data_IF_442297118989
#
_entry.id   IF_442297118989
#
_cell.length_a   1.000
_cell.length_b   1.000
_cell.length_c   1.000
_cell.angle_alpha   90.00
_cell.angle_beta   90.00
_cell.angle_gamma   90.00
#
_symmetry.space_group_name_H-M   'P 1'
#
loop_
_entity.id
_entity.type
_entity.pdbx_description
1 polymer ?
#
# COMPACT_ATOMS: atom_id res chain seq x y z
N UNK A 1 4.87 -23.44 -22.01
CA UNK A 1 4.54 -21.88 -22.40
C UNK A 1 3.49 -21.36 -21.06
N UNK A 2 3.87 -20.33 -20.50
CA UNK A 2 3.51 -19.51 -18.90
C UNK A 2 2.97 -18.60 -19.71
N UNK A 3 1.68 -18.30 -19.84
CA UNK A 3 1.14 -16.92 -20.34
C UNK A 3 1.09 -16.08 -19.92
N UNK A 4 1.02 -14.86 -20.51
CA UNK A 4 1.78 -13.75 -19.64
C UNK A 4 0.24 -13.11 -19.08
N UNK A 5 0.75 -12.28 -18.01
CA UNK A 5 -0.47 -11.28 -17.62
C UNK A 5 -1.45 -10.92 -18.06
N UNK A 6 -2.53 -10.34 -17.45
CA UNK A 6 -3.09 -9.29 -17.80
C UNK A 6 -3.48 -8.61 -16.18
N UNK A 7 -2.85 -7.22 -16.62
CA UNK A 7 -3.16 -5.88 -15.29
C UNK A 7 -4.85 -6.03 -15.10
N UNK A 8 -5.00 -5.91 -14.47
CA UNK A 8 -6.90 -5.58 -14.01
C UNK A 8 -6.68 -4.17 -14.00
N UNK A 9 -7.35 -3.69 -14.49
CA UNK A 9 -7.47 -2.24 -14.84
C UNK A 9 -8.42 -1.85 -14.48
N UNK A 10 -9.28 -1.96 -13.38
CA UNK A 10 -10.62 -1.35 -12.46
C UNK A 10 -10.62 -0.37 -12.63
N UNK A 11 -10.78 0.59 -13.82
CA UNK A 11 -11.97 1.83 -13.62
C UNK A 11 -12.78 1.58 -12.88
N UNK A 12 -12.88 2.03 -11.88
CA UNK A 12 -14.30 2.26 -10.64
C UNK A 12 -15.02 3.39 -11.29
N UNK A 13 -16.23 3.08 -12.38
CA UNK A 13 -16.81 3.97 -13.35
C UNK A 13 -17.48 4.47 -11.66
N UNK A 14 -17.00 5.71 -11.30
CA UNK A 14 -18.37 6.66 -10.82
C UNK A 14 -19.60 6.15 -10.90
N UNK A 15 -20.74 4.85 -10.19
CA UNK A 15 -21.63 4.66 -10.78
C UNK A 15 -22.64 5.89 -9.69
N UNK A 16 -22.94 6.81 -10.27
CA UNK A 16 -23.69 7.97 -9.37
C UNK A 16 -25.03 7.21 -8.96
N UNK A 17 -25.27 6.70 -7.69
CA UNK A 17 -26.57 6.39 -6.95
C UNK A 17 -26.97 7.53 -6.80
N UNK A 18 -28.29 8.37 -7.71
CA UNK A 18 -28.93 8.97 -7.46
C UNK A 18 -30.04 7.99 -6.39
N UNK A 19 -30.43 8.41 -5.35
CA UNK A 19 -31.48 8.14 -4.29
C UNK A 19 -32.45 9.34 -4.51
N UNK A 20 -33.61 9.04 -4.81
CA UNK A 20 -34.47 9.66 -5.39
C UNK A 20 -35.25 9.48 -3.85
N UNK A 21 -34.90 10.75 -3.09
CA UNK A 21 -36.25 10.76 -1.96
C UNK A 21 -37.40 10.48 -2.11
N UNK A 22 -38.15 9.51 -1.77
CA UNK A 22 -39.50 9.16 -1.67
C UNK A 22 -39.71 10.25 -0.25
N UNK A 23 -40.29 11.36 -0.36
CA UNK A 23 -41.08 12.29 0.84
C UNK A 23 -41.54 11.51 1.91
N UNK A 24 -41.71 10.83 2.78
CA UNK A 24 -42.17 10.42 3.80
C UNK A 24 -43.26 11.73 4.25
N UNK A 25 -44.43 12.15 4.59
CA UNK A 25 -45.51 12.86 4.76
C UNK A 25 -44.92 13.26 6.20
N UNK A 26 -44.39 14.09 6.79
CA UNK A 26 -44.96 14.90 8.20
C UNK A 26 -44.46 14.08 9.65
N UNK A 27 -43.43 14.75 10.21
CA UNK A 27 -43.49 14.79 12.03
C UNK A 27 -43.47 13.03 12.80
N UNK A 28 -43.16 11.91 11.65
CA UNK A 28 -43.09 11.14 13.13
C UNK A 28 -42.10 9.70 12.93
N UNK A 29 -41.39 9.98 11.57
CA UNK A 29 -40.25 8.57 11.02
C UNK A 29 -39.00 9.87 11.05
N UNK A 30 -38.61 10.67 11.96
CA UNK A 30 -37.11 11.06 11.77
C UNK A 30 -36.04 10.47 12.79
N UNK A 31 -35.21 9.93 12.45
CA UNK A 31 -34.63 10.25 10.91
C UNK A 31 -34.87 9.03 10.02
N UNK A 32 -35.22 9.32 8.67
CA UNK A 32 -35.74 7.96 7.74
C UNK A 32 -34.93 6.93 7.94
N UNK A 33 -35.70 5.64 7.86
CA UNK A 33 -35.06 4.74 7.86
C UNK A 33 -33.69 4.33 6.63
N UNK A 34 -32.68 4.72 6.56
CA UNK A 34 -32.06 4.50 5.67
C UNK A 34 -31.74 2.85 5.50
N UNK A 35 -32.10 1.83 4.17
CA UNK A 35 -31.75 0.46 3.72
C UNK A 35 -30.08 0.96 3.32
N UNK A 36 -29.43 -0.26 3.94
CA UNK A 36 -28.27 0.06 3.44
C UNK A 36 -27.68 -1.83 2.93
N UNK A 37 -28.29 -1.73 1.57
CA UNK A 37 -28.06 -2.97 1.06
C UNK A 37 -26.61 -3.13 0.65
N UNK A 38 -26.12 -4.55 1.37
CA UNK A 38 -24.38 -5.08 0.60
C UNK A 38 -24.69 -5.76 -0.33
N UNK A 39 -23.88 -5.98 -1.60
CA UNK A 39 -23.37 -6.67 -2.70
C UNK A 39 -22.63 -7.76 -2.39
N UNK A 40 -21.87 -7.26 -0.86
CA UNK A 40 -20.89 -8.21 -0.37
C UNK A 40 -21.18 -9.32 0.78
N UNK A 41 -20.68 -10.46 0.57
CA UNK A 41 -20.95 -11.74 1.53
C UNK A 41 -19.66 -11.40 2.78
N UNK A 42 -20.15 -11.91 3.50
CA UNK A 42 -19.16 -11.93 5.11
C UNK A 42 -18.11 -12.40 4.13
N UNK A 43 -18.17 -13.82 3.70
CA UNK A 43 -16.90 -14.40 3.48
C UNK A 43 -15.76 -13.46 2.74
N UNK A 44 -16.71 -12.60 1.45
CA UNK A 44 -16.11 -11.77 0.57
C UNK A 44 -15.29 -11.27 1.24
N UNK A 45 -15.88 -10.39 2.07
CA UNK A 45 -15.27 -9.42 3.02
C UNK A 45 -13.98 -9.70 3.79
N UNK A 46 -14.36 -11.06 4.21
CA UNK A 46 -13.15 -11.71 5.07
C UNK A 46 -12.11 -11.85 4.48
N UNK A 47 -12.11 -12.50 3.06
CA UNK A 47 -11.09 -13.19 1.88
C UNK A 47 -10.61 -11.46 2.11
N UNK A 48 -11.08 -10.43 1.30
CA UNK A 48 -10.43 -9.30 0.67
C UNK A 48 -9.50 -8.70 1.86
N UNK A 49 -10.22 -8.62 2.98
CA UNK A 49 -9.49 -8.41 4.89
C UNK A 49 -8.26 -9.14 4.47
N UNK A 50 -8.23 -9.83 4.40
CA UNK A 50 -6.74 -11.37 4.43
C UNK A 50 -5.83 -10.76 3.20
N UNK A 51 -6.19 -10.59 2.48
CA UNK A 51 -5.50 -10.28 0.83
C UNK A 51 -4.70 -8.64 1.36
N UNK A 52 -5.15 -7.94 1.86
CA UNK A 52 -5.33 -6.44 2.17
C UNK A 52 -4.06 -6.66 3.14
N UNK A 53 -4.62 -7.36 4.34
CA UNK A 53 -3.39 -7.31 5.64
C UNK A 53 -1.92 -8.61 4.55
N UNK A 54 -2.33 -9.50 4.04
CA UNK A 54 -1.08 -9.73 3.47
C UNK A 54 -0.21 -9.00 2.61
N UNK A 55 -0.71 -7.84 2.05
CA UNK A 55 -0.36 -6.73 1.24
C UNK A 55 0.04 -5.74 1.89
N UNK A 56 -0.12 -5.79 3.10
CA UNK A 56 0.13 -4.61 4.49
C UNK A 56 -0.23 -3.37 3.99
N UNK A 57 -1.89 -3.45 3.41
CA UNK A 57 -2.69 -2.14 3.48
C UNK A 57 -3.11 -1.64 4.33
N UNK A 58 -3.80 -2.73 5.36
CA UNK A 58 -3.93 -2.41 6.53
C UNK A 58 -3.20 -2.26 7.67
N UNK A 59 -3.52 -0.48 8.19
CA UNK A 59 -2.67 -0.07 9.30
C UNK A 59 -3.52 -0.57 10.86
N UNK A 60 -2.28 -0.04 11.98
CA UNK A 60 -2.61 -1.07 12.91
C UNK A 60 -1.81 0.57 13.81
N UNK A 61 -3.04 0.79 14.84
CA UNK A 61 -2.60 1.83 16.33
C UNK A 61 -3.28 3.45 15.18
N UNK A 62 -2.31 4.64 15.94
CA UNK A 62 -2.91 5.58 15.32
C UNK A 62 -1.97 6.44 14.34
N UNK A 63 -1.63 5.32 13.70
CA UNK A 63 -1.08 5.65 12.17
C UNK A 63 -2.25 5.84 11.09
N UNK A 64 -2.27 6.99 10.40
CA UNK A 64 -3.36 7.38 9.45
C UNK A 64 -3.21 6.53 8.48
N UNK A 65 -1.85 6.46 7.74
CA UNK A 65 -1.47 5.88 6.72
C UNK A 65 -0.91 4.39 6.84
N UNK A 66 -0.70 3.70 5.63
CA UNK A 66 -0.06 2.31 5.58
C UNK A 66 1.41 2.87 4.95
N UNK A 67 2.33 1.92 6.07
CA UNK A 67 3.78 2.30 5.89
C UNK A 67 4.05 1.90 4.10
N UNK A 68 4.74 2.97 3.57
CA UNK A 68 5.47 2.66 2.12
C UNK A 68 5.45 1.37 2.25
N UNK A 69 5.54 0.63 0.97
CA UNK A 69 5.82 -1.29 0.22
C UNK A 69 6.99 -0.50 0.09
N UNK A 70 8.51 -0.85 0.62
CA UNK A 70 9.91 -0.60 0.38
C UNK A 70 9.80 -2.29 -0.72
N UNK A 71 10.08 -2.10 -2.21
CA UNK A 71 10.57 -3.33 -2.86
C UNK A 71 11.68 -4.43 -2.38
N UNK A 72 11.30 -5.12 -2.09
CA UNK A 72 12.48 -6.36 -1.91
C UNK A 72 13.38 -5.82 -2.59
N UNK A 73 14.59 -6.12 -2.07
CA UNK A 73 16.17 -5.98 -2.40
C UNK A 73 16.44 -6.91 -3.45
N UNK A 74 16.55 -6.79 -5.07
CA UNK A 74 17.15 -8.22 -5.35
C UNK A 74 17.99 -8.40 -5.06
N UNK A 75 19.30 -7.80 -4.25
CA UNK A 75 20.64 -8.41 -4.24
C UNK A 75 20.59 -9.04 -3.11
N UNK A 76 21.76 -10.37 -2.97
CA UNK A 76 21.51 -10.92 -1.91
C UNK A 76 22.32 -9.92 -0.65
N UNK A 77 22.10 -10.60 0.45
CA UNK A 77 23.33 -9.92 1.80
C UNK A 77 24.46 -9.90 1.52
N UNK A 78 25.07 -10.97 0.41
CA UNK A 78 26.19 -11.00 0.37
C UNK A 78 26.77 -9.90 -0.61
N UNK A 79 26.21 -9.77 -1.60
CA UNK A 79 26.20 -9.04 -2.79
C UNK A 79 25.97 -7.61 -2.06
N UNK A 80 25.44 -7.29 -1.10
CA UNK A 80 25.34 -5.56 -0.95
C UNK A 80 26.36 -5.91 0.34
N UNK A 81 27.28 -6.46 1.38
CA UNK A 81 28.11 -6.47 2.07
C UNK A 81 29.73 -6.35 0.69
N UNK A 82 29.50 -7.09 -0.01
CA UNK A 82 30.48 -6.90 -1.54
C UNK A 82 30.60 -5.83 -2.00
N UNK A 83 29.45 -4.73 -2.03
CA UNK A 83 29.61 -3.52 -2.93
C UNK A 83 29.79 -2.56 -1.54
N UNK A 84 29.56 -2.81 -0.47
CA UNK A 84 29.59 -1.76 0.50
C UNK A 84 31.29 -1.57 0.73
N UNK A 85 31.93 -2.96 0.62
CA UNK A 85 33.46 -3.10 1.04
C UNK A 85 33.76 -2.71 0.05
N UNK A 86 33.31 -2.58 -1.27
CA UNK A 86 33.85 -1.81 -1.96
C UNK A 86 34.11 -0.14 -2.53
N UNK A 87 32.96 -0.20 -2.73
CA UNK A 87 32.66 1.53 -1.97
C UNK A 87 33.36 2.27 -1.24
N UNK A 88 33.41 1.81 -0.11
CA UNK A 88 34.66 2.37 0.89
C UNK A 88 35.74 1.94 0.65
N UNK A 89 36.35 1.45 -0.18
CA UNK A 89 37.50 1.09 -0.72
C UNK A 89 37.86 2.38 -1.34
N UNK A 90 37.02 2.38 -2.28
CA UNK A 90 37.08 3.40 -3.69
C UNK A 90 37.22 4.69 -3.09
N UNK A 91 35.88 4.70 -1.63
CA UNK A 91 36.13 6.52 -1.09
C UNK A 91 37.02 6.58 -0.30
N UNK A 92 37.93 5.64 0.14
CA UNK A 92 39.27 5.53 0.39
C UNK A 92 40.41 6.13 0.03
N UNK A 93 40.47 5.82 -1.25
CA UNK A 93 41.50 5.62 -2.10
C UNK A 93 41.00 7.54 -2.75
N UNK A 94 39.44 7.79 -3.43
CA UNK A 94 39.40 9.46 -3.44
C UNK A 94 39.74 10.26 -2.47
N UNK A 95 39.31 9.82 -0.82
CA UNK A 95 39.86 10.56 0.24
C UNK A 95 41.48 11.07 0.59
N UNK A 96 42.26 10.04 0.03
CA UNK A 96 43.85 9.82 -0.51
C UNK A 96 43.76 10.94 -1.35
N UNK A 97 43.51 10.75 -2.05
CA UNK A 97 43.34 11.62 -3.44
C UNK A 97 43.19 13.35 -3.38
N UNK A 98 42.07 13.67 -2.52
CA UNK A 98 41.31 15.06 -2.07
C UNK A 98 41.81 15.36 -0.95
N UNK A 99 42.65 14.88 -0.11
CA UNK A 99 42.88 15.64 1.19
C UNK A 99 42.00 15.50 2.33
N UNK A 100 40.85 14.64 2.27
CA UNK A 100 39.31 15.08 2.82
C UNK A 100 39.57 14.01 3.53
N UNK A 101 40.48 13.59 5.13
CA UNK A 101 39.41 12.18 6.00
C UNK A 101 38.12 11.77 6.55
N UNK A 102 37.45 11.27 6.47
CA UNK A 102 36.64 10.88 6.56
C UNK A 102 36.23 10.23 7.89
N UNK A 103 35.81 10.48 9.22
CA UNK A 103 36.10 9.97 10.46
C UNK A 103 34.47 9.33 10.44
N UNK A 104 34.18 8.12 10.27
CA UNK A 104 33.29 7.15 10.26
C UNK A 104 33.19 6.96 11.69
N UNK A 105 31.66 7.22 12.20
CA UNK A 105 31.20 6.96 13.40
C UNK A 105 30.23 5.72 12.52
#
# INVERSE_FOLDING_TARGET
>A
MKTLLPFALIAAALSSNAAFAQEPSGELDYPPAVSTESHVTRAQVIQELQEARAAGLVTFGELEEPQAQVAASTKTRAQVQAEAARARAERSQQSSLYGFSYTGA
#
